data_IF_199594898907
#
_entry.id   IF_199594898907
#
_cell.length_a   1.000
_cell.length_b   1.000
_cell.length_c   1.000
_cell.angle_alpha   90.00
_cell.angle_beta   90.00
_cell.angle_gamma   90.00
#
_symmetry.space_group_name_H-M   'P 1'
#
loop_
_entity.id
_entity.type
_entity.pdbx_description
1 polymer ?
#
# COMPACT_ATOMS: atom_id res chain seq x y z
N UNK A 1 7.71 8.21 -11.41
CA UNK A 1 5.90 7.67 -11.62
C UNK A 1 5.58 6.35 -10.67
N UNK A 2 4.52 6.13 -10.15
CA UNK A 2 4.11 4.78 -9.16
C UNK A 2 4.11 3.76 -10.18
N UNK A 3 4.79 2.32 -10.12
CA UNK A 3 4.02 1.36 -10.93
C UNK A 3 3.90 0.19 -10.14
N UNK A 4 3.16 -1.00 -10.58
CA UNK A 4 1.96 -1.70 -9.46
C UNK A 4 3.27 -2.36 -8.55
N UNK A 5 4.45 -2.45 -9.55
CA UNK A 5 5.37 -3.19 -8.31
C UNK A 5 5.91 -2.61 -7.17
N UNK A 6 6.19 -1.68 -7.39
CA UNK A 6 5.90 -0.85 -6.42
C UNK A 6 5.26 -0.15 -5.39
N UNK A 7 4.16 -0.41 -5.62
CA UNK A 7 2.79 -0.16 -5.06
C UNK A 7 2.72 -1.15 -3.93
N UNK A 8 3.22 -2.61 -4.66
CA UNK A 8 2.76 -3.20 -3.98
C UNK A 8 4.05 -3.82 -2.68
N UNK A 9 5.49 -3.00 -2.89
CA UNK A 9 6.19 -2.81 -2.46
C UNK A 9 6.01 -2.39 -1.20
N UNK A 10 5.34 -1.12 -1.23
CA UNK A 10 5.07 -0.01 -0.29
C UNK A 10 3.81 -0.63 0.59
N UNK A 11 2.94 -1.08 -0.17
CA UNK A 11 1.96 -1.83 0.51
C UNK A 11 2.61 -2.64 1.86
N UNK A 12 3.08 -4.33 1.20
CA UNK A 12 3.68 -4.98 2.20
C UNK A 12 4.23 -4.32 3.49
N UNK A 13 5.71 -3.57 2.67
CA UNK A 13 6.05 -2.71 4.16
C UNK A 13 5.57 -2.44 5.00
N UNK A 14 4.43 -1.59 4.64
CA UNK A 14 3.13 -1.11 5.53
C UNK A 14 2.41 -2.46 6.52
N UNK A 15 2.48 -3.42 5.66
CA UNK A 15 1.40 -4.25 6.47
C UNK A 15 2.74 -5.15 7.37
N UNK A 16 3.79 -5.51 7.36
CA UNK A 16 4.97 -5.99 7.92
C UNK A 16 5.21 -4.82 9.21
N UNK A 17 4.59 -3.96 8.98
CA UNK A 17 5.06 -2.23 10.42
C UNK A 17 4.04 -1.97 10.98
N UNK A 18 2.79 -3.33 10.53
CA UNK A 18 1.45 -3.26 11.41
C UNK A 18 0.45 -2.43 10.86
N UNK A 19 0.82 -1.20 9.91
CA UNK A 19 -0.20 -0.28 9.85
C UNK A 19 -1.59 -0.66 9.16
N UNK A 20 -2.50 0.10 9.52
CA UNK A 20 -3.74 0.01 9.30
C UNK A 20 -3.80 0.70 7.77
N UNK A 21 -5.31 0.70 7.32
CA UNK A 21 -5.29 1.30 6.28
C UNK A 21 -4.78 3.11 6.32
N UNK A 22 -5.23 3.30 6.71
CA UNK A 22 -4.95 4.91 6.64
C UNK A 22 -3.13 5.51 7.10
N UNK A 23 -3.20 4.29 7.61
CA UNK A 23 -1.22 4.83 8.19
C UNK A 23 -0.76 4.04 6.91
N UNK A 24 -0.89 3.04 6.22
CA UNK A 24 -0.88 2.27 4.88
C UNK A 24 -0.72 4.14 4.07
N UNK A 25 -1.45 4.78 3.88
CA UNK A 25 -1.72 5.70 3.05
C UNK A 25 -0.60 6.72 3.04
N UNK A 26 -0.58 7.04 5.34
CA UNK A 26 0.54 8.31 5.04
C UNK A 26 2.20 7.54 4.85
N UNK A 27 2.36 6.64 5.26
CA UNK A 27 3.51 6.08 4.90
C UNK A 27 3.89 5.70 3.10
N UNK A 28 3.13 5.62 2.27
CA UNK A 28 3.46 5.93 1.19
C UNK A 28 3.45 6.49 0.92
N UNK A 29 2.69 8.25 0.95
CA UNK A 29 2.52 9.55 0.09
C UNK A 29 3.87 9.82 1.09
N UNK A 30 4.67 9.79 2.12
CA UNK A 30 5.79 10.14 2.91
C UNK A 30 7.36 9.30 1.75
N UNK A 31 6.76 7.88 1.99
CA UNK A 31 8.05 7.24 1.21
C UNK A 31 8.10 7.99 -0.20
N UNK A 32 7.43 8.01 -1.19
CA UNK A 32 7.28 9.15 -2.16
C UNK A 32 7.82 10.05 -2.25
N UNK A 33 7.14 10.89 -1.39
CA UNK A 33 7.72 12.66 -1.71
C UNK A 33 9.42 12.29 -0.91
N UNK A 34 9.72 11.53 -0.11
CA UNK A 34 10.98 11.06 0.20
C UNK A 34 11.98 10.77 -1.19
N UNK A 35 11.31 10.27 -2.01
CA UNK A 35 12.42 9.26 -3.00
C UNK A 35 11.95 10.26 -4.17
N UNK A 36 11.38 11.19 -4.33
CA UNK A 36 10.83 12.00 -5.51
C UNK A 36 10.27 11.40 -6.65
N UNK A 37 9.20 10.89 -6.24
CA UNK A 37 8.31 9.39 -6.55
C UNK A 37 6.90 10.62 -6.87
N UNK A 38 5.61 10.96 -8.26
CA UNK A 38 4.60 11.19 -8.05
C UNK A 38 3.81 10.46 -7.79
N UNK A 39 2.81 10.90 -6.80
CA UNK A 39 1.99 9.79 -6.59
C UNK A 39 0.35 10.45 -6.57
N UNK A 40 -0.45 10.05 -7.66
CA UNK A 40 -1.65 10.68 -7.64
C UNK A 40 -2.70 10.06 -7.17
N UNK A 41 -3.49 11.10 -6.28
CA UNK A 41 -4.45 10.69 -4.94
C UNK A 41 -5.64 10.66 -5.33
N UNK A 42 -5.89 11.20 -6.57
CA UNK A 42 -7.09 11.50 -7.57
C UNK A 42 -7.02 9.81 -8.41
N UNK A 43 -6.27 9.51 -8.78
CA UNK A 43 -6.63 7.94 -8.96
C UNK A 43 -7.08 7.08 -8.83
N UNK A 44 -8.77 6.84 -8.90
CA UNK A 44 -9.30 5.68 -8.09
C UNK A 44 -8.65 4.79 -8.61
N UNK A 45 -8.32 4.23 -9.80
CA UNK A 45 -7.99 3.15 -10.25
C UNK A 45 -6.57 2.25 -9.16
N UNK A 46 -5.70 3.45 -8.66
CA UNK A 46 -4.45 3.36 -8.46
C UNK A 46 -4.87 2.77 -6.68
N UNK A 47 -5.74 3.65 -6.52
CA UNK A 47 -6.07 3.67 -5.03
C UNK A 47 -7.03 2.37 -4.44
N UNK A 48 -8.22 2.03 -5.39
CA UNK A 48 -8.97 0.55 -5.37
C UNK A 48 -8.01 -0.41 -5.12
N UNK A 49 -6.29 -0.41 -6.27
CA UNK A 49 -5.50 -1.97 -6.44
C UNK A 49 -5.14 -1.44 -5.28
N UNK A 50 -4.58 -0.52 -4.35
CA UNK A 50 -3.54 -0.20 -3.51
C UNK A 50 -4.62 -1.19 -1.98
N UNK A 51 -6.00 -0.80 -1.94
CA UNK A 51 -6.54 -1.64 -0.89
C UNK A 51 -7.28 -2.83 -0.75
N UNK A 52 -7.31 -3.18 -2.28
CA UNK A 52 -7.09 -4.66 -2.49
C UNK A 52 -5.84 -5.06 -2.42
N UNK A 53 -4.74 -4.90 -2.46
CA UNK A 53 -3.61 -5.40 -2.35
C UNK A 53 -3.14 -5.10 -0.64
N UNK A 54 -3.68 -4.58 0.01
CA UNK A 54 -3.69 -4.19 1.29
C UNK A 54 -4.71 -5.76 2.02
N UNK A 55 -5.61 -5.85 1.55
CA UNK A 55 -7.09 -6.37 2.29
C UNK A 55 -6.07 -8.01 1.56
N UNK A 56 -5.62 -8.05 0.65
CA UNK A 56 -5.43 -9.28 0.08
C UNK A 56 -4.05 -9.84 0.79
N UNK A 57 -2.86 -9.04 1.11
CA UNK A 57 -1.88 -9.45 1.51
C UNK A 57 -2.28 -9.65 3.13
N UNK A 58 -2.94 -8.54 3.72
CA UNK A 58 -3.09 -8.95 5.37
C UNK A 58 -3.86 -10.00 5.56
N UNK A 59 -4.94 -10.20 4.50
CA UNK A 59 -5.57 -11.65 5.21
C UNK A 59 -4.76 -12.81 4.91
N UNK A 60 -3.82 -12.88 4.36
CA UNK A 60 -2.75 -14.15 3.72
C UNK A 60 -1.94 -14.26 5.07
N UNK A 61 -1.35 -13.10 5.76
CA UNK A 61 -0.35 -12.85 6.57
C UNK A 61 -1.27 -13.25 7.80
N UNK A 62 -2.04 -12.54 7.65
CA UNK A 62 -3.21 -13.13 9.34
C UNK A 62 -4.54 -14.22 9.43
N UNK A 63 -3.96 -14.65 8.00
CA UNK A 63 -5.45 -15.61 7.79
C UNK A 63 -5.05 -16.59 8.62
N UNK A 64 -5.68 -17.08 9.44
CA UNK A 64 -5.91 -18.46 10.14
C UNK A 64 -6.22 -19.28 9.43
N UNK A 65 -5.76 -20.67 8.66
CA UNK A 65 -6.18 -21.83 8.36
C UNK A 65 -7.50 -22.39 8.85
N UNK A 66 -8.47 -22.85 8.58
CA UNK A 66 -9.18 -23.82 9.61
C UNK A 66 -8.95 -24.97 9.41
#
# INVERSE_FOLDING_TARGET
MMNVKMLKDLVEIAILKGHDMESMWLEIISTCDELGIEIDLMDRVMISLAERMYRTIKGEVVCSPQ
#
